data_IF_641864061575
#
_entry.id   IF_641864061575
#
_cell.length_a   1.000
_cell.length_b   1.000
_cell.length_c   1.000
_cell.angle_alpha   90.00
_cell.angle_beta   90.00
_cell.angle_gamma   90.00
#
_symmetry.space_group_name_H-M   'P 1'
#
loop_
_entity.id
_entity.type
_entity.pdbx_description
1 polymer ?
#
# COMPACT_ATOMS: atom_id res chain seq x y z
N UNK A 1 93.68 51.93 16.07
CA UNK A 1 92.73 51.18 16.61
C UNK A 1 91.97 49.78 15.50
N UNK A 2 91.98 48.42 16.21
CA UNK A 2 91.69 47.32 15.62
C UNK A 2 89.99 47.23 14.94
N UNK A 3 89.36 46.97 14.72
CA UNK A 3 89.09 44.82 14.01
C UNK A 3 88.88 45.37 12.68
N UNK A 4 90.08 44.29 11.54
CA UNK A 4 89.73 42.70 11.26
C UNK A 4 88.75 42.42 10.79
N UNK A 5 88.27 42.65 9.01
CA UNK A 5 87.60 41.84 8.41
C UNK A 5 88.13 40.60 8.24
N UNK A 6 87.61 39.85 9.00
CA UNK A 6 88.09 38.21 8.31
C UNK A 6 86.64 37.20 8.84
N UNK A 7 86.85 36.12 8.06
CA UNK A 7 85.77 35.10 8.21
C UNK A 7 84.75 34.68 7.91
N UNK A 8 84.94 34.59 5.85
CA UNK A 8 83.74 34.11 5.28
C UNK A 8 84.90 32.63 4.78
N UNK A 9 84.39 31.62 5.75
CA UNK A 9 84.52 30.75 5.87
C UNK A 9 84.11 29.30 7.05
N UNK A 10 82.21 28.99 6.89
CA UNK A 10 81.84 27.79 7.26
C UNK A 10 80.26 27.92 7.78
N UNK A 11 79.74 27.09 6.78
CA UNK A 11 78.06 26.82 6.87
C UNK A 11 77.34 27.75 6.62
N UNK A 12 76.54 27.60 4.84
CA UNK A 12 75.56 27.60 4.60
C UNK A 12 74.94 26.72 5.41
N UNK A 13 74.36 26.90 6.78
CA UNK A 13 73.10 26.17 7.34
C UNK A 13 72.80 26.71 7.82
N UNK A 14 71.16 27.06 8.12
CA UNK A 14 70.46 27.90 9.11
C UNK A 14 70.23 28.85 8.62
N UNK A 15 69.25 29.38 7.89
CA UNK A 15 68.56 31.02 8.09
C UNK A 15 67.94 30.91 9.57
N UNK A 16 68.77 31.85 10.19
CA UNK A 16 67.91 31.90 11.82
C UNK A 16 66.48 32.33 11.54
N UNK A 17 66.13 31.28 11.79
CA UNK A 17 64.16 31.45 12.08
C UNK A 17 63.66 31.83 13.82
N UNK A 18 64.70 33.24 14.03
CA UNK A 18 64.72 33.90 15.05
C UNK A 18 63.82 35.10 15.48
N UNK A 19 62.87 34.97 14.86
CA UNK A 19 61.45 35.68 15.09
C UNK A 19 60.15 35.33 16.00
N UNK A 20 60.32 34.14 16.21
CA UNK A 20 59.17 33.81 17.41
C UNK A 20 59.91 34.21 18.95
N UNK A 21 59.43 35.16 19.39
CA UNK A 21 59.74 35.21 21.10
C UNK A 21 59.19 33.73 22.08
N UNK A 22 59.59 33.54 23.26
CA UNK A 22 58.43 32.39 23.50
C UNK A 22 57.16 32.66 23.91
N UNK A 23 56.99 34.01 24.06
CA UNK A 23 55.07 34.59 24.15
C UNK A 23 54.57 35.03 22.84
N UNK A 24 55.16 35.05 21.64
CA UNK A 24 54.88 34.30 20.25
C UNK A 24 54.00 32.97 20.02
N UNK A 25 55.16 32.38 20.77
CA UNK A 25 54.36 30.34 21.26
C UNK A 25 53.15 30.21 22.19
N UNK A 26 53.47 31.63 23.05
CA UNK A 26 52.44 31.66 23.61
C UNK A 26 50.88 32.17 23.54
N UNK A 27 51.19 33.13 21.97
CA UNK A 27 49.91 33.20 21.11
C UNK A 27 49.58 32.38 19.87
N UNK A 28 50.83 30.95 20.09
CA UNK A 28 50.11 29.36 19.73
C UNK A 28 49.50 29.16 20.20
N UNK A 29 48.85 29.33 21.70
CA UNK A 29 47.16 28.52 22.26
C UNK A 29 46.56 29.67 21.50
N UNK A 30 46.63 30.02 20.62
CA UNK A 30 45.47 31.14 19.61
C UNK A 30 45.08 30.45 18.84
N UNK A 31 44.05 29.03 19.27
CA UNK A 31 43.29 28.65 18.40
C UNK A 31 42.24 29.33 18.08
N UNK A 32 42.04 30.85 17.84
CA UNK A 32 40.84 31.42 17.96
C UNK A 32 40.79 31.61 16.41
N UNK A 33 40.08 31.04 15.87
CA UNK A 33 39.10 30.02 16.28
C UNK A 33 38.60 28.63 14.92
N UNK A 34 39.04 28.68 13.84
CA UNK A 34 39.35 29.70 12.64
C UNK A 34 41.08 30.08 12.91
N UNK A 35 41.87 29.20 12.84
CA UNK A 35 43.20 29.86 12.27
C UNK A 35 42.09 28.84 10.68
N UNK A 36 42.76 29.87 9.82
CA UNK A 36 42.26 30.09 8.30
C UNK A 36 42.80 28.61 7.57
N UNK A 37 43.18 28.00 7.82
CA UNK A 37 43.66 26.61 7.14
C UNK A 37 43.35 25.11 7.45
N UNK A 38 41.83 25.47 8.52
CA UNK A 38 41.20 24.53 8.16
C UNK A 38 39.58 24.65 7.45
N UNK A 39 39.70 24.85 6.49
CA UNK A 39 38.60 25.28 5.34
C UNK A 39 38.11 23.59 4.88
N UNK A 40 38.06 23.39 6.00
CA UNK A 40 37.07 21.48 5.62
C UNK A 40 35.99 21.31 5.99
N UNK A 41 35.77 22.10 7.65
CA UNK A 41 34.82 22.44 8.48
C UNK A 41 33.80 23.01 7.78
N UNK A 42 33.02 22.93 7.15
CA UNK A 42 31.67 23.55 5.84
C UNK A 42 31.02 23.61 7.06
N UNK A 43 30.87 23.45 8.20
CA UNK A 43 29.57 23.37 8.93
C UNK A 43 29.62 24.65 10.00
N UNK A 44 29.85 25.80 9.66
CA UNK A 44 29.41 26.59 10.53
C UNK A 44 28.70 27.76 10.01
N UNK A 45 27.44 28.15 10.48
CA UNK A 45 26.72 29.63 9.65
C UNK A 45 27.88 30.78 9.78
N UNK A 46 27.55 31.27 8.56
CA UNK A 46 28.62 32.57 8.74
C UNK A 46 28.03 33.62 9.28
N UNK A 47 27.67 33.13 10.72
CA UNK A 47 26.83 34.56 11.70
C UNK A 47 28.20 34.02 13.28
N UNK A 48 29.07 32.92 12.71
CA UNK A 48 29.77 32.91 14.41
C UNK A 48 28.94 31.89 15.26
N UNK A 49 27.58 31.78 15.11
CA UNK A 49 26.70 31.64 16.12
C UNK A 49 26.48 29.89 15.80
N UNK A 50 26.97 28.59 16.04
CA UNK A 50 26.84 27.51 15.19
C UNK A 50 24.42 27.19 15.18
N UNK A 51 24.49 27.55 13.93
CA UNK A 51 22.96 27.40 13.53
C UNK A 51 22.89 26.13 13.40
N UNK A 52 22.58 25.83 14.25
CA UNK A 52 21.57 24.31 14.48
C UNK A 52 20.69 23.59 13.22
N UNK A 53 21.01 24.20 12.44
CA UNK A 53 20.50 23.80 11.43
C UNK A 53 20.52 22.15 10.82
N UNK A 54 22.12 22.21 10.82
CA UNK A 54 22.44 20.67 10.94
C UNK A 54 23.62 20.80 12.06
N UNK A 55 23.15 18.94 12.80
CA UNK A 55 23.86 18.70 13.76
C UNK A 55 24.45 17.09 13.35
N UNK A 56 25.40 16.78 13.72
CA UNK A 56 26.17 15.38 14.17
C UNK A 56 26.29 14.91 15.17
N UNK A 57 25.76 14.18 16.11
CA UNK A 57 26.23 13.79 17.60
C UNK A 57 27.32 12.70 17.24
N UNK A 58 27.80 12.28 18.85
CA UNK A 58 29.07 11.46 18.99
C UNK A 58 28.38 10.05 18.57
N UNK A 59 27.48 9.51 18.25
CA UNK A 59 26.91 8.59 17.55
C UNK A 59 27.08 8.93 16.12
N UNK A 60 26.81 9.68 15.65
CA UNK A 60 26.76 9.39 14.14
C UNK A 60 25.42 10.24 13.50
N UNK A 61 25.20 10.13 14.39
CA UNK A 61 23.38 10.23 13.87
C UNK A 61 23.25 12.20 13.38
N UNK A 62 22.59 11.92 12.31
CA UNK A 62 22.69 13.64 11.68
C UNK A 62 20.64 14.03 12.01
N UNK A 63 21.45 15.29 12.89
CA UNK A 63 19.91 16.42 13.44
C UNK A 63 19.91 17.36 11.79
N UNK A 64 18.38 17.55 11.38
CA UNK A 64 18.28 19.38 10.97
C UNK A 64 16.94 19.62 11.11
N UNK A 65 17.33 20.75 12.77
CA UNK A 65 16.68 21.85 13.18
C UNK A 65 16.61 20.79 14.52
N UNK A 66 17.06 19.91 14.82
CA UNK A 66 17.26 19.40 16.44
C UNK A 66 18.47 19.49 16.53
N UNK A 67 18.85 19.55 18.08
CA UNK A 67 20.26 19.12 18.60
C UNK A 67 20.04 17.75 19.49
N UNK A 68 19.02 17.23 19.32
CA UNK A 68 18.82 15.77 19.98
C UNK A 68 18.39 14.76 19.03
N UNK A 69 19.24 14.28 18.06
CA UNK A 69 18.52 13.72 16.50
C UNK A 69 18.33 12.27 17.58
N UNK A 70 17.32 11.59 16.97
CA UNK A 70 16.79 10.14 17.69
C UNK A 70 16.87 8.79 16.88
N UNK A 71 17.48 9.12 15.76
CA UNK A 71 17.88 8.26 14.78
C UNK A 71 19.01 9.06 14.14
N UNK A 72 19.42 7.57 13.04
CA UNK A 72 20.51 8.05 11.93
C UNK A 72 20.57 9.95 11.26
N UNK A 73 18.93 9.62 11.13
CA UNK A 73 18.76 11.30 10.38
C UNK A 73 17.44 11.68 10.61
N UNK A 74 17.38 12.80 11.77
CA UNK A 74 16.32 13.36 12.01
C UNK A 74 16.09 14.43 12.06
N UNK A 75 14.62 15.06 11.25
CA UNK A 75 14.72 16.33 10.45
C UNK A 75 13.17 17.07 11.23
N UNK A 76 13.09 17.37 11.84
CA UNK A 76 12.51 18.71 13.00
C UNK A 76 12.39 19.81 12.54
N UNK A 77 11.30 20.44 12.06
CA UNK A 77 10.93 21.59 11.47
C UNK A 77 9.01 21.56 11.84
N UNK A 78 8.79 22.69 11.70
CA UNK A 78 7.28 23.01 11.76
C UNK A 78 6.96 22.32 10.33
N UNK A 79 6.99 22.32 9.15
CA UNK A 79 7.17 21.60 8.10
C UNK A 79 8.03 20.68 7.49
N UNK A 80 8.28 19.65 8.34
CA UNK A 80 9.41 18.77 8.23
C UNK A 80 8.96 18.00 6.70
N UNK A 81 10.19 18.26 5.78
CA UNK A 81 9.75 17.94 4.29
C UNK A 81 10.99 17.29 3.89
N UNK A 82 11.12 15.93 3.04
CA UNK A 82 12.65 15.74 2.37
C UNK A 82 12.12 15.92 0.95
N UNK A 83 12.52 16.47 0.10
CA UNK A 83 12.64 16.90 -1.44
C UNK A 83 13.32 16.06 -2.24
N UNK A 84 12.94 14.89 -2.92
CA UNK A 84 13.82 14.20 -3.90
C UNK A 84 13.28 14.30 -5.22
N UNK A 85 14.03 15.37 -6.15
CA UNK A 85 14.10 15.38 -7.31
C UNK A 85 14.66 14.28 -8.49
N UNK A 86 14.36 13.83 -8.89
CA UNK A 86 15.38 13.56 -10.37
C UNK A 86 15.01 14.92 -11.21
N UNK A 87 16.16 14.52 -11.97
CA UNK A 87 16.82 15.24 -12.96
C UNK A 87 16.67 14.88 -14.38
N UNK A 88 16.35 13.36 -14.42
CA UNK A 88 16.44 12.74 -15.56
C UNK A 88 14.38 12.51 -16.20
N UNK A 89 13.81 12.55 -17.08
CA UNK A 89 12.53 11.58 -17.29
C UNK A 89 12.61 10.09 -17.10
N UNK A 90 13.56 9.84 -17.37
CA UNK A 90 13.93 8.50 -17.26
C UNK A 90 14.31 7.86 -15.94
N UNK A 91 14.32 8.43 -15.18
CA UNK A 91 14.31 8.13 -13.57
C UNK A 91 13.81 8.20 -12.67
N UNK A 92 13.82 7.82 -11.56
CA UNK A 92 12.77 7.68 -10.40
C UNK A 92 13.10 8.70 -9.48
N UNK A 93 12.32 9.34 -8.28
CA UNK A 93 13.07 9.67 -7.37
C UNK A 93 11.96 8.84 -5.93
N UNK A 94 12.80 8.65 -5.21
CA UNK A 94 12.14 7.98 -3.64
C UNK A 94 13.10 7.05 -2.88
N UNK A 95 12.77 6.38 -2.26
CA UNK A 95 13.64 5.96 -0.78
C UNK A 95 13.97 4.72 -1.74
N UNK A 96 15.36 3.92 -1.36
CA UNK A 96 15.13 2.75 -1.54
C UNK A 96 15.63 2.08 0.09
N UNK A 97 14.96 0.62 -0.12
CA UNK A 97 15.15 -0.34 1.03
C UNK A 97 16.25 -1.31 0.05
N UNK A 98 17.35 -1.56 0.97
CA UNK A 98 18.38 -2.96 0.53
C UNK A 98 18.20 -3.94 2.02
N UNK A 99 17.95 -5.12 1.58
CA UNK A 99 18.81 -6.24 2.36
C UNK A 99 20.06 -5.88 2.87
N UNK A 100 20.41 -6.81 4.14
CA UNK A 100 21.68 -7.05 4.52
C UNK A 100 22.59 -7.62 3.99
N UNK A 101 22.36 -8.27 3.05
CA UNK A 101 23.43 -8.86 1.78
C UNK A 101 24.12 -7.73 0.06
N UNK A 102 22.98 -6.54 0.34
CA UNK A 102 23.32 -5.59 0.10
C UNK A 102 22.44 -5.58 -1.60
N UNK A 103 21.13 -6.02 -1.52
CA UNK A 103 20.55 -5.90 -2.69
C UNK A 103 19.35 -5.24 -2.55
N UNK A 104 18.73 -4.45 -3.59
CA UNK A 104 17.44 -4.01 -3.43
C UNK A 104 16.38 -4.40 -3.39
N UNK A 105 15.92 -4.30 -1.78
CA UNK A 105 14.77 -5.13 -1.19
C UNK A 105 13.52 -4.71 -1.96
N UNK A 106 13.22 -3.25 -1.43
CA UNK A 106 11.84 -2.45 -1.79
C UNK A 106 12.18 -1.34 -1.83
N UNK A 107 11.13 -0.24 -2.49
CA UNK A 107 11.08 1.03 -2.42
C UNK A 107 9.92 1.75 -2.70
N UNK A 108 9.81 2.93 -2.16
CA UNK A 108 8.78 3.85 -2.73
C UNK A 108 9.44 5.19 -3.61
N UNK A 109 8.14 5.00 -4.73
CA UNK A 109 9.22 6.11 -5.79
C UNK A 109 8.21 6.55 -6.19
N UNK A 110 8.28 7.68 -7.03
CA UNK A 110 7.83 8.24 -8.41
C UNK A 110 8.34 8.01 -9.88
N UNK A 111 7.71 7.69 -10.81
CA UNK A 111 8.36 7.91 -12.11
C UNK A 111 8.00 8.80 -12.67
N UNK A 112 9.08 8.92 -13.34
CA UNK A 112 9.20 10.15 -14.44
C UNK A 112 8.07 9.74 -15.96
N UNK A 113 7.88 10.66 -16.77
CA UNK A 113 7.50 10.17 -18.20
C UNK A 113 7.76 9.37 -18.49
N UNK A 114 9.27 9.04 -18.85
CA UNK A 114 10.17 8.18 -19.72
C UNK A 114 10.72 6.88 -18.91
N UNK A 115 10.16 7.07 -17.64
CA UNK A 115 10.66 5.79 -16.84
C UNK A 115 9.80 4.63 -17.11
N UNK A 116 9.98 3.19 -16.18
CA UNK A 116 8.91 2.49 -16.04
C UNK A 116 8.51 2.79 -14.92
N UNK A 117 6.73 2.43 -14.87
CA UNK A 117 5.38 2.83 -14.14
C UNK A 117 5.27 4.45 -14.81
N UNK A 118 5.51 5.00 -15.99
CA UNK A 118 5.35 6.29 -16.30
C UNK A 118 4.47 7.34 -15.51
N UNK A 119 4.81 8.34 -15.07
CA UNK A 119 4.21 8.98 -14.75
C UNK A 119 3.17 8.68 -13.37
N UNK A 120 3.89 7.72 -12.38
CA UNK A 120 3.18 6.92 -11.24
C UNK A 120 3.97 7.32 -9.78
N UNK A 121 2.83 7.22 -8.92
CA UNK A 121 3.83 6.66 -8.06
C UNK A 121 3.78 4.93 -7.33
N UNK A 122 4.63 4.34 -7.18
CA UNK A 122 4.50 2.90 -6.52
C UNK A 122 5.48 2.77 -5.17
N UNK A 123 4.60 1.63 -4.88
CA UNK A 123 5.08 0.84 -3.82
C UNK A 123 5.59 -0.60 -4.04
N UNK A 124 6.47 -0.99 -3.47
CA UNK A 124 7.11 -2.54 -4.21
C UNK A 124 8.19 -3.37 -3.69
N UNK A 125 7.98 -4.60 -3.63
CA UNK A 125 9.08 -5.34 -3.36
C UNK A 125 10.05 -5.98 -4.75
N UNK A 126 11.19 -5.65 -4.44
CA UNK A 126 12.09 -5.55 -5.73
C UNK A 126 12.95 -7.34 -5.17
N UNK A 127 13.14 -8.04 -4.69
CA UNK A 127 13.52 -9.42 -4.04
C UNK A 127 12.46 -10.16 -5.04
N UNK A 128 13.29 -11.51 -5.56
CA UNK A 128 11.97 -12.80 -6.37
C UNK A 128 11.76 -12.70 -5.15
N UNK A 129 10.12 -13.60 -5.65
CA UNK A 129 9.46 -13.86 -4.48
C UNK A 129 9.05 -13.69 -2.98
N UNK A 130 9.46 -12.03 -2.54
CA UNK A 130 9.09 -11.11 -1.91
C UNK A 130 7.85 -10.64 -1.71
N UNK A 131 6.74 -11.06 -1.14
CA UNK A 131 5.15 -10.42 -1.27
C UNK A 131 5.12 -8.96 -0.75
N UNK A 132 4.42 -7.92 -1.01
CA UNK A 132 4.41 -7.17 -0.41
C UNK A 132 2.69 -6.89 0.53
N UNK A 133 3.12 -6.93 1.86
CA UNK A 133 2.56 -6.97 2.86
C UNK A 133 2.29 -5.58 3.74
N UNK A 134 0.61 -5.41 4.18
CA UNK A 134 0.00 -4.61 4.93
C UNK A 134 0.04 -5.36 6.59
N UNK A 135 0.75 -4.42 7.25
CA UNK A 135 0.39 -4.74 8.50
C UNK A 135 -0.26 -3.62 9.71
N UNK A 136 -0.74 -4.14 10.62
CA UNK A 136 -1.65 -3.31 11.59
C UNK A 136 -1.37 -3.77 13.27
N UNK A 137 -0.98 -2.62 14.28
CA UNK A 137 -1.30 -2.89 15.28
C UNK A 137 0.27 -3.10 15.74
N UNK A 138 0.23 -3.60 17.45
CA UNK A 138 1.70 -4.09 17.75
C UNK A 138 1.72 -5.23 17.62
N UNK A 139 3.47 -6.23 16.91
CA UNK A 139 3.53 -7.76 16.81
C UNK A 139 2.90 -7.36 15.34
N UNK A 140 3.37 -6.70 14.58
CA UNK A 140 3.47 -7.52 13.07
C UNK A 140 1.78 -8.42 12.35
N UNK A 141 0.86 -7.97 12.79
CA UNK A 141 -0.28 -8.33 12.55
C UNK A 141 -0.45 -8.13 10.75
N UNK A 142 -0.23 -9.54 10.30
CA UNK A 142 -0.61 -8.91 8.52
C UNK A 142 -2.16 -9.16 8.45
N UNK A 143 -2.74 -7.82 7.53
CA UNK A 143 -4.12 -7.77 7.76
C UNK A 143 -4.40 -7.95 5.92
N UNK A 144 -3.25 -7.98 4.80
CA UNK A 144 -3.48 -7.85 3.35
C UNK A 144 -1.66 -8.03 2.90
N UNK A 145 -2.02 -9.38 1.95
CA UNK A 145 -0.69 -9.42 1.51
C UNK A 145 -1.03 -9.70 -0.03
N UNK A 146 0.00 -9.20 -1.38
CA UNK A 146 0.00 -9.30 -2.50
C UNK A 146 1.50 -10.13 -2.80
N UNK A 147 0.75 -11.75 -3.04
CA UNK A 147 2.10 -12.23 -3.36
C UNK A 147 2.97 -12.19 -4.40
N UNK A 148 3.90 -12.76 -4.72
CA UNK A 148 4.68 -12.86 -5.46
C UNK A 148 4.00 -13.19 -7.39
N UNK A 149 3.37 -14.02 -7.12
CA UNK A 149 2.84 -14.63 -8.11
C UNK A 149 1.47 -14.21 -8.43
N UNK A 150 1.26 -12.13 -7.77
CA UNK A 150 -0.02 -11.78 -7.85
C UNK A 150 -1.34 -12.06 -7.67
N UNK A 151 -1.18 -13.00 -5.85
CA UNK A 151 -2.67 -13.85 -5.39
C UNK A 151 -2.69 -12.37 -4.48
N UNK A 152 -3.54 -11.65 -4.07
CA UNK A 152 -4.07 -10.73 -2.75
C UNK A 152 -4.74 -11.44 -2.41
N UNK A 153 -3.88 -11.71 -0.70
CA UNK A 153 -5.23 -12.10 0.58
C UNK A 153 -5.36 -11.15 1.11
N UNK A 154 -6.72 -11.04 1.73
CA UNK A 154 -6.87 -9.95 3.13
C UNK A 154 -7.34 -11.02 4.11
N UNK A 155 -7.07 -11.06 5.36
CA UNK A 155 -7.18 -11.42 6.16
C UNK A 155 -6.16 -13.28 6.42
N UNK A 156 -5.59 -13.31 5.37
CA UNK A 156 -4.74 -14.67 4.74
C UNK A 156 -3.33 -14.64 4.55
N UNK A 157 -2.63 -15.36 4.91
CA UNK A 157 -1.39 -15.46 4.94
C UNK A 157 -1.04 -16.36 3.41
N UNK A 158 -1.71 -17.32 3.27
CA UNK A 158 -1.75 -18.14 2.09
C UNK A 158 -2.98 -18.14 1.21
N UNK A 159 -3.40 -17.21 0.46
CA UNK A 159 -4.16 -17.27 -1.03
C UNK A 159 -4.04 -18.11 -2.00
N UNK A 160 -5.20 -19.41 -1.74
CA UNK A 160 -5.11 -19.71 -2.88
C UNK A 160 -5.61 -19.44 -4.13
N UNK A 161 -6.29 -18.59 -4.35
CA UNK A 161 -7.00 -17.52 -5.32
C UNK A 161 -6.06 -16.06 -5.67
N UNK A 162 -6.57 -15.44 -6.95
CA UNK A 162 -6.16 -14.21 -7.07
C UNK A 162 -6.91 -13.11 -6.19
N UNK A 163 -7.95 -13.52 -5.84
CA UNK A 163 -8.46 -13.10 -4.46
C UNK A 163 -8.76 -13.85 -3.45
N UNK A 164 -8.41 -14.05 -2.45
CA UNK A 164 -8.85 -14.63 -1.22
C UNK A 164 -8.91 -14.00 0.13
N UNK A 165 -10.34 -13.56 0.02
CA UNK A 165 -11.02 -13.04 1.96
C UNK A 165 -11.01 -14.46 2.96
N UNK A 166 -10.50 -13.97 3.73
CA UNK A 166 -10.35 -14.94 5.12
C UNK A 166 -12.37 -14.36 5.30
N UNK A 167 -12.60 -16.33 5.73
CA UNK A 167 -13.67 -16.31 6.04
C UNK A 167 -14.59 -15.55 7.64
N UNK A 168 -15.69 -14.81 7.34
CA UNK A 168 -16.17 -14.40 8.89
C UNK A 168 -16.15 -15.60 9.59
N UNK A 169 -17.36 -14.98 10.44
CA UNK A 169 -17.79 -16.12 11.32
C UNK A 169 -18.93 -15.76 11.84
N UNK A 170 -19.76 -16.69 12.78
CA UNK A 170 -21.29 -16.59 12.84
C UNK A 170 -21.77 -15.17 13.42
N UNK A 171 -20.57 -13.91 13.56
CA UNK A 171 -20.66 -12.74 14.55
C UNK A 171 -21.20 -11.59 13.71
N UNK A 172 -21.86 -11.03 14.03
CA UNK A 172 -22.43 -10.28 13.31
C UNK A 172 -20.92 -9.03 12.99
N UNK A 173 -21.36 -8.57 11.80
CA UNK A 173 -19.85 -7.83 11.19
C UNK A 173 -18.54 -8.45 10.72
N UNK A 174 -18.58 -9.69 11.12
CA UNK A 174 -17.44 -10.46 10.36
C UNK A 174 -17.59 -10.87 8.91
N UNK A 175 -18.61 -10.87 8.49
CA UNK A 175 -18.91 -11.10 7.05
C UNK A 175 -17.65 -10.54 5.95
N UNK A 176 -17.08 -11.52 5.10
CA UNK A 176 -16.12 -11.73 4.51
C UNK A 176 -15.92 -10.72 3.57
N UNK A 177 -17.22 -10.07 2.71
CA UNK A 177 -17.60 -9.49 1.86
C UNK A 177 -19.16 -8.73 2.24
N UNK A 178 -19.20 -7.42 1.68
CA UNK A 178 -20.56 -6.87 2.61
C UNK A 178 -20.88 -5.74 1.57
N UNK A 179 -21.98 -5.52 1.16
CA UNK A 179 -22.84 -4.90 0.24
C UNK A 179 -23.32 -3.77 1.10
N UNK A 180 -22.99 -2.39 0.71
CA UNK A 180 -23.79 -1.65 1.58
C UNK A 180 -25.77 -1.39 0.29
N UNK A 181 -26.63 -1.59 0.96
CA UNK A 181 -27.94 -1.75 0.33
C UNK A 181 -28.51 -0.24 0.59
N UNK A 182 -29.12 0.42 2.12
CA UNK A 182 -29.35 1.64 1.74
C UNK A 182 -28.71 2.77 0.72
N UNK A 183 -29.65 3.60 0.08
CA UNK A 183 -28.93 4.09 -0.25
C UNK A 183 -28.63 3.89 -1.73
N UNK A 184 -28.10 2.42 -2.05
CA UNK A 184 -27.61 1.53 -3.72
C UNK A 184 -28.43 1.92 -4.49
N UNK A 185 -27.81 2.58 -5.81
CA UNK A 185 -28.49 2.72 -7.09
C UNK A 185 -27.52 1.54 -7.96
N UNK A 186 -28.06 1.28 -8.50
CA UNK A 186 -27.64 0.51 -10.14
C UNK A 186 -27.60 1.53 -11.16
N UNK A 187 -26.22 1.04 -11.33
CA UNK A 187 -25.58 2.08 -13.30
C UNK A 187 -26.97 1.89 -14.05
N UNK A 188 -26.84 3.46 -14.45
CA UNK A 188 -27.91 3.56 -15.25
C UNK A 188 -27.27 2.51 -16.88
N UNK A 189 -26.27 2.82 -17.33
CA UNK A 189 -25.70 1.96 -18.26
C UNK A 189 -25.27 0.65 -17.96
N UNK A 190 -25.95 -0.22 -17.83
CA UNK A 190 -25.00 -2.00 -17.54
C UNK A 190 -23.24 -1.97 -18.24
N UNK A 191 -22.77 -2.53 -17.12
CA UNK A 191 -21.15 -3.12 -17.79
C UNK A 191 -21.55 -4.18 -17.00
N UNK A 192 -20.42 -4.84 -18.24
CA UNK A 192 -20.38 -6.71 -17.87
C UNK A 192 -19.87 -7.41 -17.03
N UNK A 193 -20.04 -7.72 -15.99
CA UNK A 193 -19.65 -8.56 -15.07
C UNK A 193 -19.87 -7.87 -13.78
N UNK A 194 -20.65 -6.63 -13.44
CA UNK A 194 -20.60 -6.05 -12.47
C UNK A 194 -21.76 -6.77 -11.61
N UNK A 195 -21.64 -6.59 -10.46
CA UNK A 195 -22.53 -7.48 -9.52
C UNK A 195 -22.86 -5.52 -8.33
N UNK A 196 -24.22 -5.55 -8.42
CA UNK A 196 -24.81 -4.61 -8.07
C UNK A 196 -26.03 -4.47 -6.52
N UNK A 197 -25.89 -4.19 -6.02
CA UNK A 197 -27.36 -4.28 -4.89
C UNK A 197 -28.05 -3.22 -5.05
N UNK A 198 -29.59 -3.04 -5.15
CA UNK A 198 -30.48 -1.84 -5.01
C UNK A 198 -30.71 -1.73 -3.59
N UNK A 199 -31.56 -0.84 -3.60
CA UNK A 199 -32.16 -0.29 -2.20
C UNK A 199 -33.61 -1.29 -1.45
N UNK A 200 -33.44 -2.01 -2.71
CA UNK A 200 -34.44 -2.95 -2.66
C UNK A 200 -34.52 -4.60 -2.20
N UNK A 201 -33.22 -4.66 -1.38
CA UNK A 201 -32.25 -6.01 -0.94
C UNK A 201 -32.39 -6.94 -2.02
N UNK A 202 -32.56 -6.75 -3.63
CA UNK A 202 -32.19 -7.37 -4.63
C UNK A 202 -30.58 -7.02 -5.25
N UNK A 203 -29.71 -8.91 -5.25
CA UNK A 203 -28.55 -8.43 -6.28
C UNK A 203 -28.91 -8.76 -7.57
N UNK A 204 -28.19 -7.56 -8.65
CA UNK A 204 -28.11 -7.56 -9.95
C UNK A 204 -26.59 -7.56 -10.06
N UNK A 205 -26.71 -8.94 -11.60
CA UNK A 205 -25.08 -8.95 -11.98
C UNK A 205 -26.06 -8.85 -14.03
N UNK A 206 -24.72 -8.50 -13.99
CA UNK A 206 -25.18 -8.06 -15.72
C UNK A 206 -23.66 -9.11 -16.54
N UNK A 207 -24.56 -10.40 -17.48
CA UNK A 207 -23.95 -11.23 -18.30
C UNK A 207 -23.74 -11.08 -19.54
N UNK A 208 -22.75 -11.10 -20.24
CA UNK A 208 -22.47 -11.07 -21.42
C UNK A 208 -23.38 -11.22 -22.78
N UNK A 209 -24.41 -12.05 -22.24
CA UNK A 209 -25.38 -11.86 -23.71
C UNK A 209 -26.74 -11.38 -23.14
N UNK A 210 -26.49 -10.00 -23.80
CA UNK A 210 -26.93 -8.74 -24.10
C UNK A 210 -27.19 -8.11 -23.02
N UNK A 211 -27.67 -6.52 -22.90
CA UNK A 211 -27.29 -5.25 -21.85
C UNK A 211 -28.51 -6.06 -20.68
N UNK A 212 -29.22 -6.89 -20.60
CA UNK A 212 -30.26 -7.20 -19.36
C UNK A 212 -29.18 -7.65 -18.21
N UNK A 213 -29.54 -6.72 -16.85
CA UNK A 213 -29.31 -7.16 -15.72
C UNK A 213 -30.13 -8.56 -15.70
N UNK A 214 -29.72 -9.44 -14.76
CA UNK A 214 -30.14 -10.75 -14.26
C UNK A 214 -30.04 -10.36 -12.64
N UNK A 215 -31.54 -10.60 -11.96
CA UNK A 215 -31.77 -10.56 -10.18
C UNK A 215 -31.15 -11.70 -9.90
N UNK A 216 -30.79 -11.75 -8.98
CA UNK A 216 -31.32 -12.93 -8.15
C UNK A 216 -32.50 -12.16 -6.83
N UNK A 217 -33.19 -13.15 -7.08
CA UNK A 217 -34.48 -12.08 -5.95
C UNK A 217 -34.88 -13.26 -5.23
N UNK A 218 -34.51 -12.52 -3.62
CA UNK A 218 -33.99 -12.90 -2.19
C UNK A 218 -35.36 -12.69 -1.50
N UNK A 219 -36.76 -12.64 -2.27
CA UNK A 219 -38.07 -12.37 -1.82
C UNK A 219 -38.22 -13.31 -0.58
N UNK A 220 -38.87 -12.59 0.80
CA UNK A 220 -39.13 -13.50 1.93
C UNK A 220 -40.66 -14.14 1.66
N UNK A 221 -40.99 -14.40 0.35
CA UNK A 221 -42.11 -15.03 0.08
C UNK A 221 -43.87 -13.95 -0.27
N UNK A 222 -43.60 -12.41 0.72
CA UNK A 222 -44.71 -11.81 0.51
C UNK A 222 -45.08 -11.48 -0.69
N UNK A 223 -44.35 -11.28 -1.64
CA UNK A 223 -44.71 -11.08 -3.11
C UNK A 223 -44.92 -12.70 -4.04
N UNK A 224 -44.34 -13.65 -3.72
CA UNK A 224 -44.98 -15.36 -4.27
C UNK A 224 -46.75 -15.70 -3.67
N UNK A 225 -47.08 -15.44 -4.89
CA UNK A 225 -48.66 -15.54 -4.73
C UNK A 225 -48.65 -17.49 -4.72
N UNK A 226 -49.64 -17.81 -3.86
CA UNK A 226 -49.40 -18.96 -3.25
C UNK A 226 -49.79 -20.45 -4.60
N UNK A 227 -49.40 -21.50 -4.60
CA UNK A 227 -49.43 -22.69 -5.64
C UNK A 227 -48.31 -22.26 -6.97
N UNK A 228 -47.42 -20.89 -6.99
CA UNK A 228 -46.63 -21.51 -8.60
C UNK A 228 -45.25 -21.58 -7.72
N UNK A 229 -44.47 -22.76 -8.32
CA UNK A 229 -43.20 -22.94 -8.31
C UNK A 229 -42.78 -21.90 -9.67
N UNK A 230 -41.19 -21.58 -9.21
CA UNK A 230 -40.63 -20.66 -9.90
C UNK A 230 -40.43 -21.45 -11.02
N UNK A 231 -40.29 -20.93 -12.59
CA UNK A 231 -39.84 -21.37 -13.07
C UNK A 231 -39.08 -20.73 -14.50
N UNK A 232 -37.36 -20.43 -14.55
CA UNK A 232 -37.18 -19.82 -15.06
C UNK A 232 -37.37 -19.97 -16.87
N UNK A 233 -37.75 -18.08 -16.97
CA UNK A 233 -38.32 -18.26 -18.59
C UNK A 233 -36.81 -17.66 -19.44
N UNK A 234 -37.18 -17.83 -20.64
CA UNK A 234 -36.09 -17.93 -21.69
C UNK A 234 -34.94 -16.55 -21.08
N UNK A 235 -35.51 -15.98 -20.56
CA UNK A 235 -34.55 -14.83 -20.33
C UNK A 235 -34.18 -14.62 -19.00
N UNK A 236 -34.25 -15.37 -18.03
CA UNK A 236 -33.63 -15.58 -16.65
C UNK A 236 -34.62 -15.42 -15.43
N UNK A 237 -35.92 -14.61 -15.98
CA UNK A 237 -36.26 -13.81 -14.85
C UNK A 237 -37.31 -15.10 -14.24
N UNK A 238 -37.59 -14.54 -13.03
CA UNK A 238 -38.87 -15.58 -12.13
C UNK A 238 -39.37 -14.78 -12.55
N UNK A 239 -40.63 -15.15 -13.64
CA UNK A 239 -41.90 -15.08 -13.86
C UNK A 239 -43.30 -15.90 -13.83
N UNK A 240 -43.91 -15.40 -13.17
CA UNK A 240 -45.35 -15.92 -13.32
C UNK A 240 -45.75 -16.70 -14.30
N UNK A 241 -46.13 -18.47 -14.39
CA UNK A 241 -46.13 -18.97 -15.67
C UNK A 241 -47.49 -17.94 -16.12
N UNK A 242 -47.47 -17.92 -18.02
CA UNK A 242 -48.40 -16.84 -18.26
C UNK A 242 -50.07 -17.51 -18.35
N UNK A 243 -50.13 -18.79 -17.63
CA UNK A 243 -51.04 -19.68 -17.85
C UNK A 243 -51.40 -19.82 -16.52
N UNK A 244 -52.78 -20.10 -15.80
CA UNK A 244 -52.93 -20.73 -14.30
C UNK A 244 -52.44 -22.20 -15.20
N UNK A 245 -52.24 -23.08 -13.73
CA UNK A 245 -51.71 -24.39 -14.17
C UNK A 245 -53.21 -25.31 -14.79
N UNK A 246 -53.65 -25.17 -16.60
CA UNK A 246 -54.51 -25.55 -16.99
C UNK A 246 -54.14 -27.01 -16.94
N UNK A 247 -55.04 -28.58 -17.03
CA UNK A 247 -54.56 -29.65 -17.23
C UNK A 247 -53.69 -30.22 -15.74
N UNK A 248 -53.29 -32.19 -16.24
CA UNK A 248 -52.84 -32.58 -15.31
C UNK A 248 -51.49 -32.66 -15.39
N UNK A 249 -50.40 -32.39 -15.13
CA UNK A 249 -49.05 -31.61 -14.56
C UNK A 249 -48.70 -32.80 -13.89
N UNK A 250 -47.35 -33.47 -13.63
CA UNK A 250 -46.22 -34.33 -12.60
C UNK A 250 -45.44 -33.28 -12.67
N UNK A 251 -44.82 -33.08 -11.48
CA UNK A 251 -43.38 -32.59 -11.15
C UNK A 251 -43.05 -33.52 -10.27
N UNK A 252 -41.39 -33.68 -10.59
CA UNK A 252 -40.57 -34.44 -9.66
C UNK A 252 -40.06 -33.28 -8.56
N UNK A 253 -40.32 -33.20 -7.26
CA UNK A 253 -39.81 -32.12 -6.39
C UNK A 253 -38.35 -33.18 -6.18
N UNK A 254 -36.97 -32.84 -6.36
CA UNK A 254 -36.44 -33.66 -5.01
C UNK A 254 -35.74 -32.85 -4.03
N UNK A 255 -36.02 -33.49 -2.83
CA UNK A 255 -35.37 -32.97 -1.39
C UNK A 255 -33.95 -33.03 -1.42
N UNK A 256 -33.31 -31.97 -1.76
CA UNK A 256 -31.86 -31.61 -1.38
C UNK A 256 -31.42 -32.04 -0.17
N UNK A 257 -32.33 -32.31 1.32
CA UNK A 257 -32.13 -32.75 1.80
C UNK A 257 -31.54 -34.38 2.04
N UNK A 258 -30.48 -35.05 1.60
CA UNK A 258 -30.31 -36.01 1.78
C UNK A 258 -30.64 -37.54 1.83
N UNK A 259 -32.20 -37.42 1.87
CA UNK A 259 -32.77 -38.42 1.22
C UNK A 259 -33.66 -38.53 -0.11
N UNK A 260 -33.29 -39.38 -0.93
CA UNK A 260 -33.66 -39.56 -2.53
C UNK A 260 -35.07 -39.81 -2.03
N UNK A 261 -36.12 -39.18 -1.52
CA UNK A 261 -37.25 -38.82 -1.58
C UNK A 261 -37.78 -37.91 -2.98
N UNK A 262 -38.28 -38.54 -3.91
CA UNK A 262 -38.44 -38.22 -5.15
C UNK A 262 -40.27 -37.86 -4.88
N UNK A 263 -40.68 -37.02 -4.06
CA UNK A 263 -41.93 -36.77 -4.34
C UNK A 263 -42.67 -36.58 -5.22
N UNK A 264 -43.16 -36.97 -5.73
CA UNK A 264 -44.64 -36.89 -6.91
C UNK A 264 -45.58 -35.88 -6.58
N UNK A 265 -45.39 -34.86 -7.23
CA UNK A 265 -46.88 -33.67 -7.23
C UNK A 265 -47.75 -34.12 -7.90
N UNK A 266 -48.75 -34.69 -8.02
CA UNK A 266 -49.65 -34.50 -9.47
C UNK A 266 -50.71 -33.05 -8.85
N UNK A 267 -51.02 -32.22 -9.73
CA UNK A 267 -51.56 -31.40 -10.14
C UNK A 267 -52.90 -31.17 -11.20
N UNK A 268 -54.07 -31.41 -10.74
CA UNK A 268 -55.48 -31.27 -11.59
C UNK A 268 -55.68 -29.46 -11.48
N UNK A 269 -55.96 -28.97 -12.64
CA UNK A 269 -56.11 -27.62 -12.49
C UNK A 269 -56.15 -26.87 -11.51
N UNK A 270 -54.65 -26.50 -11.32
CA UNK A 270 -53.97 -25.99 -10.41
C UNK A 270 -54.21 -26.03 -8.92
N UNK A 271 -55.14 -27.37 -8.51
CA UNK A 271 -55.00 -27.83 -7.13
C UNK A 271 -54.37 -29.23 -7.19
N UNK A 272 -53.67 -29.17 -6.05
CA UNK A 272 -52.54 -30.27 -5.55
C UNK A 272 -53.53 -31.52 -5.55
N UNK A 273 -53.65 -32.86 -6.53
CA UNK A 273 -54.68 -33.70 -6.06
C UNK A 273 -53.85 -35.01 -5.23
N UNK A 274 -52.37 -34.65 -5.14
CA UNK A 274 -52.41 -35.95 -4.70
C UNK A 274 -50.43 -35.64 -4.24
N UNK A 275 -49.55 -36.27 -2.98
CA UNK A 275 -48.75 -36.24 -2.75
C UNK A 275 -48.38 -37.52 -2.80
N UNK A 276 -47.32 -38.23 -3.22
CA UNK A 276 -46.98 -39.83 -3.50
C UNK A 276 -45.41 -39.63 -3.18
#
# INVERSE_FOLDING_TARGET
MKFVLNQITGKLDQVELNNISDADAATLTDDSMADTLHRHSELSASDGIPDRALVVDALGNVGIGTTGPVGPLDIVATDATIRLKATSASNWSGVNMYDNNGALAASFQYANAAAAFSNSMFIGTRIAYAPLIFLTGSGENERMRITADGKVGIGTTSPTAVLHLKAGTATAGTAPFKFTISGAVVLTTPEVGVIEPNAADDIFYTITTGVARKGIVLNDGANLTSGKIPIASTNGRLIDGPTPLAGTKVYYVADLSGGAVTRKLTFIDGILTAEI
#
